data_IF_827955885335
#
_entry.id   IF_827955885335
#
_cell.length_a   1.000
_cell.length_b   1.000
_cell.length_c   1.000
_cell.angle_alpha   90.00
_cell.angle_beta   90.00
_cell.angle_gamma   90.00
#
_symmetry.space_group_name_H-M   'P 1'
#
loop_
_entity.id
_entity.type
_entity.pdbx_description
1 polymer ?
#
# COMPACT_ATOMS: atom_id res chain seq x y z
N UNK A 1 -65.81 91.50 5.98
CA UNK A 1 -65.54 90.51 5.77
C UNK A 1 -65.14 89.96 4.35
N UNK A 2 -63.95 90.30 4.28
CA UNK A 2 -63.28 89.97 3.14
C UNK A 2 -62.56 88.51 2.64
N UNK A 3 -63.28 87.88 1.67
CA UNK A 3 -62.69 86.64 1.33
C UNK A 3 -61.41 87.16 0.78
N UNK A 4 -60.27 86.18 0.87
CA UNK A 4 -58.84 86.16 0.62
C UNK A 4 -58.96 84.65 -0.70
N UNK A 5 -59.30 85.17 -1.59
CA UNK A 5 -59.16 84.29 -3.36
C UNK A 5 -57.44 83.48 -3.38
N UNK A 6 -57.30 82.62 -2.59
CA UNK A 6 -56.13 82.16 -3.03
C UNK A 6 -56.13 81.70 -4.21
N UNK A 7 -55.27 82.40 -5.36
CA UNK A 7 -54.79 81.85 -6.35
C UNK A 7 -54.16 80.82 -6.97
N UNK A 8 -54.85 79.91 -7.72
CA UNK A 8 -54.33 78.56 -7.81
C UNK A 8 -52.95 78.94 -8.65
N UNK A 9 -51.93 77.66 -8.08
CA UNK A 9 -50.27 77.44 -8.15
C UNK A 9 -50.75 77.79 -9.87
N UNK A 10 -49.26 78.56 -10.40
CA UNK A 10 -49.01 78.69 -11.68
C UNK A 10 -48.42 76.95 -12.12
N UNK A 11 -48.97 75.99 -12.95
CA UNK A 11 -48.36 75.28 -13.28
C UNK A 11 -46.85 76.01 -14.20
N UNK A 12 -45.93 75.77 -13.59
CA UNK A 12 -44.68 75.35 -14.02
C UNK A 12 -44.14 75.08 -14.94
N UNK A 13 -44.05 75.51 -15.92
CA UNK A 13 -43.97 74.67 -17.45
C UNK A 13 -42.65 73.78 -17.14
N UNK A 14 -43.24 72.76 -17.42
CA UNK A 14 -42.25 70.81 -17.36
C UNK A 14 -41.41 70.78 -17.55
N UNK A 15 -40.20 71.44 -16.72
CA UNK A 15 -38.73 71.33 -17.38
C UNK A 15 -38.34 70.18 -17.82
N UNK A 16 -37.66 69.82 -18.86
CA UNK A 16 -37.36 68.64 -19.37
C UNK A 16 -35.87 68.02 -18.40
N UNK A 17 -36.63 66.38 -18.97
CA UNK A 17 -35.37 65.62 -17.94
C UNK A 17 -33.73 66.22 -18.41
N UNK A 18 -33.54 66.47 -19.53
CA UNK A 18 -32.21 67.16 -20.27
C UNK A 18 -32.21 68.25 -19.41
N UNK A 19 -32.89 69.26 -19.69
CA UNK A 19 -32.71 70.73 -18.66
C UNK A 19 -32.40 70.45 -17.13
N UNK A 20 -32.96 69.79 -16.67
CA UNK A 20 -33.01 68.90 -15.23
C UNK A 20 -31.15 68.64 -14.99
N UNK A 21 -31.21 67.88 -16.27
CA UNK A 21 -29.35 67.22 -15.93
C UNK A 21 -28.62 67.85 -16.33
N UNK A 22 -28.70 69.25 -17.35
CA UNK A 22 -27.99 69.80 -18.00
C UNK A 22 -27.11 70.79 -16.78
N UNK A 23 -28.24 70.88 -15.60
CA UNK A 23 -27.64 71.81 -14.77
C UNK A 23 -26.87 71.66 -13.84
N UNK A 24 -25.65 71.57 -13.57
CA UNK A 24 -24.52 71.34 -12.92
C UNK A 24 -24.91 71.56 -11.40
N UNK A 25 -25.79 72.60 -10.63
CA UNK A 25 -26.22 72.80 -9.65
C UNK A 25 -27.06 71.93 -8.47
N UNK A 26 -27.58 71.05 -9.87
CA UNK A 26 -28.60 70.14 -9.49
C UNK A 26 -28.55 69.20 -8.41
N UNK A 27 -29.28 68.76 -7.43
CA UNK A 27 -29.01 68.04 -6.53
C UNK A 27 -28.84 66.29 -6.84
N UNK A 28 -30.43 66.46 -7.75
CA UNK A 28 -30.38 64.94 -8.93
C UNK A 28 -29.19 64.66 -9.18
N UNK A 29 -28.47 65.61 -10.12
CA UNK A 29 -27.12 65.10 -10.92
C UNK A 29 -26.25 65.17 -9.68
N UNK A 30 -25.81 65.74 -8.80
CA UNK A 30 -24.20 65.31 -8.10
C UNK A 30 -24.80 63.85 -7.08
N UNK A 31 -26.30 63.82 -6.96
CA UNK A 31 -26.70 62.18 -6.91
C UNK A 31 -26.62 61.11 -7.70
N UNK A 32 -26.63 61.52 -8.52
CA UNK A 32 -26.00 60.14 -9.77
C UNK A 32 -24.88 59.92 -9.95
N UNK A 33 -23.81 61.38 -10.03
CA UNK A 33 -22.27 61.43 -9.87
C UNK A 33 -21.91 61.00 -8.62
N UNK A 34 -22.67 61.07 -7.79
CA UNK A 34 -21.76 60.20 -6.22
C UNK A 34 -21.80 58.27 -6.88
N UNK A 35 -23.01 58.10 -7.54
CA UNK A 35 -23.02 56.59 -7.63
C UNK A 35 -21.57 55.64 -8.05
N UNK A 36 -21.12 54.53 -7.11
CA UNK A 36 -19.97 54.01 -7.89
C UNK A 36 -20.46 53.12 -9.04
N UNK A 37 -21.72 53.57 -9.77
CA UNK A 37 -21.82 52.66 -11.15
C UNK A 37 -21.86 53.47 -12.31
N UNK A 38 -21.68 52.64 -13.08
CA UNK A 38 -21.66 53.52 -14.63
C UNK A 38 -23.42 53.79 -14.91
N UNK A 39 -23.78 55.00 -15.18
CA UNK A 39 -25.22 55.14 -15.34
C UNK A 39 -25.03 55.94 -16.44
N UNK A 40 -25.98 55.91 -17.34
CA UNK A 40 -26.38 56.37 -18.53
C UNK A 40 -28.18 56.94 -18.68
N UNK A 41 -28.56 58.27 -19.22
CA UNK A 41 -29.71 58.28 -19.06
C UNK A 41 -30.00 58.83 -20.55
N UNK A 42 -31.16 58.46 -21.20
CA UNK A 42 -31.47 58.22 -22.60
C UNK A 42 -32.73 59.40 -22.62
N UNK A 43 -33.48 60.04 -23.43
CA UNK A 43 -34.55 60.95 -23.50
C UNK A 43 -35.49 60.05 -24.22
N UNK A 44 -36.43 60.31 -24.05
CA UNK A 44 -37.76 59.31 -24.96
C UNK A 44 -37.64 59.26 -26.74
N UNK A 45 -36.92 60.10 -27.28
CA UNK A 45 -36.39 60.32 -27.88
C UNK A 45 -35.02 59.16 -28.70
N UNK A 46 -34.83 58.49 -27.24
CA UNK A 46 -33.14 57.39 -27.45
C UNK A 46 -31.99 58.40 -28.01
N UNK A 47 -31.83 59.30 -27.46
CA UNK A 47 -30.64 60.58 -27.33
C UNK A 47 -30.31 60.33 -26.21
N UNK A 48 -28.90 59.81 -26.08
CA UNK A 48 -28.26 60.05 -24.64
C UNK A 48 -28.31 61.19 -24.14
N UNK A 49 -28.57 61.82 -23.25
CA UNK A 49 -28.95 62.89 -22.43
C UNK A 49 -27.58 63.33 -21.52
N UNK A 50 -27.49 61.96 -20.59
CA UNK A 50 -26.37 61.96 -19.60
C UNK A 50 -25.68 60.84 -18.96
N UNK A 51 -24.53 60.91 -18.72
CA UNK A 51 -23.45 59.93 -18.24
C UNK A 51 -22.76 60.72 -17.16
N UNK A 52 -23.07 59.80 -15.84
CA UNK A 52 -22.52 60.23 -14.76
C UNK A 52 -20.89 60.16 -14.81
N UNK A 53 -20.18 61.01 -13.54
CA UNK A 53 -18.71 61.05 -13.28
C UNK A 53 -18.26 58.72 -13.30
N UNK A 54 -18.71 58.85 -12.79
CA UNK A 54 -18.06 56.66 -12.88
C UNK A 54 -18.09 56.71 -14.29
N UNK A 55 -19.28 56.74 -15.25
CA UNK A 55 -19.17 56.73 -16.55
C UNK A 55 -18.44 56.95 -17.41
N UNK A 56 -18.19 58.41 -17.28
CA UNK A 56 -17.28 59.25 -17.75
C UNK A 56 -15.67 58.55 -17.61
N UNK A 57 -15.11 58.35 -16.40
CA UNK A 57 -14.00 57.30 -16.01
C UNK A 57 -13.80 55.74 -17.32
N UNK A 58 -14.95 55.34 -16.58
CA UNK A 58 -14.71 53.83 -17.37
C UNK A 58 -14.78 54.36 -18.49
N UNK A 59 -15.61 54.92 -19.30
CA UNK A 59 -15.54 55.26 -21.16
C UNK A 59 -14.17 55.40 -21.38
N UNK A 60 -13.36 56.46 -20.81
CA UNK A 60 -12.01 57.02 -21.08
C UNK A 60 -11.19 55.52 -21.03
N UNK A 61 -11.30 54.60 -20.17
CA UNK A 61 -10.49 53.02 -19.92
C UNK A 61 -10.82 52.61 -21.52
N UNK A 62 -12.42 52.29 -21.91
CA UNK A 62 -12.83 51.55 -22.97
C UNK A 62 -12.71 52.67 -24.19
N UNK A 63 -12.01 53.42 -24.53
CA UNK A 63 -12.20 54.18 -25.49
C UNK A 63 -11.41 54.02 -26.77
N UNK A 64 -10.71 53.03 -26.82
CA UNK A 64 -10.06 52.61 -27.50
C UNK A 64 -10.53 51.01 -28.12
N UNK A 65 -11.23 50.66 -27.51
CA UNK A 65 -12.19 49.60 -27.88
C UNK A 65 -13.25 50.01 -28.48
N UNK A 66 -14.13 50.88 -27.89
CA UNK A 66 -15.42 51.79 -28.57
C UNK A 66 -14.81 52.52 -30.27
N UNK A 67 -13.51 52.77 -30.41
CA UNK A 67 -13.64 53.32 -31.26
C UNK A 67 -13.79 51.94 -32.59
N UNK A 68 -12.61 51.23 -31.65
CA UNK A 68 -12.67 50.08 -32.81
C UNK A 68 -13.94 49.57 -33.43
N UNK A 69 -14.69 49.08 -32.54
CA UNK A 69 -15.72 48.12 -32.64
C UNK A 69 -17.02 48.97 -33.35
N UNK A 70 -16.59 50.82 -32.99
CA UNK A 70 -18.16 51.23 -33.43
C UNK A 70 -18.24 52.49 -34.60
N UNK A 71 -16.74 52.80 -34.67
CA UNK A 71 -15.66 54.01 -34.80
C UNK A 71 -16.21 55.56 -34.23
N UNK A 72 -16.55 55.25 -32.86
CA UNK A 72 -16.92 56.75 -32.38
C UNK A 72 -15.83 56.65 -31.01
N UNK A 73 -15.69 58.01 -31.21
CA UNK A 73 -15.22 58.80 -29.99
C UNK A 73 -15.90 58.64 -28.75
N UNK A 74 -15.43 58.55 -27.65
CA UNK A 74 -16.47 58.96 -26.40
C UNK A 74 -17.22 60.24 -26.33
N UNK A 75 -16.39 61.11 -26.37
CA UNK A 75 -16.87 62.48 -26.48
C UNK A 75 -18.22 62.75 -27.56
N UNK A 76 -18.34 61.95 -28.35
CA UNK A 76 -19.55 61.73 -29.56
C UNK A 76 -20.68 61.16 -29.05
N UNK A 77 -20.74 60.57 -28.28
CA UNK A 77 -21.37 59.41 -27.29
C UNK A 77 -22.75 60.24 -26.58
N UNK A 78 -22.46 61.33 -25.96
CA UNK A 78 -23.38 62.15 -25.21
C UNK A 78 -24.10 63.16 -26.45
N UNK A 79 -25.39 63.01 -26.53
CA UNK A 79 -26.05 64.12 -27.29
C UNK A 79 -26.03 63.30 -28.78
N UNK A 80 -26.08 61.76 -28.45
CA UNK A 80 -26.08 61.00 -29.89
C UNK A 80 -27.38 60.09 -29.47
N UNK A 81 -27.92 59.19 -30.85
CA UNK A 81 -28.62 58.31 -30.64
C UNK A 81 -28.08 56.64 -29.93
N UNK A 82 -28.44 56.29 -29.06
CA UNK A 82 -28.11 54.85 -28.65
C UNK A 82 -28.32 53.53 -29.49
N UNK A 83 -28.81 53.83 -30.41
CA UNK A 83 -28.87 53.13 -31.66
C UNK A 83 -27.22 53.14 -32.32
N UNK A 84 -26.81 53.58 -32.22
CA UNK A 84 -25.50 53.55 -32.58
C UNK A 84 -24.77 52.00 -32.03
N UNK A 85 -25.26 51.59 -31.56
CA UNK A 85 -24.85 50.47 -30.56
C UNK A 85 -25.39 49.27 -30.92
N UNK A 86 -26.26 49.30 -31.80
CA UNK A 86 -27.66 48.27 -31.67
C UNK A 86 -27.28 47.69 -33.58
N UNK A 87 -26.88 46.66 -33.56
CA UNK A 87 -27.54 46.18 -34.99
C UNK A 87 -29.07 46.19 -35.22
N UNK A 88 -29.75 45.85 -34.69
CA UNK A 88 -31.12 46.03 -35.19
C UNK A 88 -31.79 47.07 -34.04
N UNK A 89 -32.29 48.62 -34.73
CA UNK A 89 -32.92 49.33 -33.95
C UNK A 89 -34.13 49.32 -33.58
N UNK A 90 -34.72 48.61 -34.42
CA UNK A 90 -36.24 48.27 -34.30
C UNK A 90 -36.56 47.01 -33.22
N UNK A 91 -35.88 46.50 -33.22
CA UNK A 91 -35.98 45.43 -32.19
C UNK A 91 -35.49 45.77 -30.76
N UNK A 92 -35.19 46.93 -30.92
CA UNK A 92 -34.82 47.93 -29.55
C UNK A 92 -35.59 48.71 -29.00
N UNK A 93 -36.48 49.38 -29.97
CA UNK A 93 -37.19 50.54 -29.93
C UNK A 93 -38.62 49.48 -29.58
N UNK A 94 -39.06 48.52 -29.82
CA UNK A 94 -40.26 47.48 -29.60
C UNK A 94 -39.96 47.05 -27.93
N UNK A 95 -38.60 46.89 -27.94
CA UNK A 95 -38.57 46.38 -26.68
C UNK A 95 -38.64 47.33 -25.83
N UNK A 96 -38.28 48.56 -25.61
CA UNK A 96 -38.65 49.97 -24.72
C UNK A 96 -39.68 50.66 -25.12
N UNK A 97 -40.34 49.87 -26.12
CA UNK A 97 -41.56 50.51 -25.90
C UNK A 97 -42.78 49.81 -24.90
N UNK A 98 -42.25 48.28 -25.01
CA UNK A 98 -43.34 47.57 -23.99
C UNK A 98 -42.93 47.90 -22.13
N UNK A 99 -43.90 48.12 -21.52
CA UNK A 99 -44.02 48.55 -20.16
C UNK A 99 -43.60 47.01 -19.71
N UNK A 100 -43.91 46.25 -19.71
CA UNK A 100 -43.68 44.97 -19.32
C UNK A 100 -42.08 44.27 -19.68
N UNK A 101 -41.57 45.02 -20.64
CA UNK A 101 -40.16 44.69 -20.33
C UNK A 101 -39.00 45.10 -20.05
N UNK A 102 -39.56 45.84 -19.40
CA UNK A 102 -38.53 47.14 -18.56
C UNK A 102 -39.11 46.81 -16.70
N UNK A 103 -37.85 46.80 -16.39
CA UNK A 103 -36.27 46.52 -15.97
C UNK A 103 -36.06 45.45 -16.95
N UNK A 104 -34.75 45.45 -17.68
CA UNK A 104 -34.55 44.28 -18.52
C UNK A 104 -32.91 44.40 -18.38
N UNK A 105 -32.02 43.02 -17.68
CA UNK A 105 -30.97 43.01 -18.25
C UNK A 105 -30.60 42.60 -19.61
N UNK A 106 -28.90 42.90 -20.07
CA UNK A 106 -28.95 42.02 -21.30
C UNK A 106 -27.50 42.22 -21.15
N UNK A 107 -26.57 41.74 -22.08
CA UNK A 107 -25.36 41.27 -22.10
C UNK A 107 -25.00 41.15 -23.27
N UNK A 108 -23.76 42.42 -23.95
CA UNK A 108 -23.23 42.80 -24.97
C UNK A 108 -21.77 42.82 -24.65
N UNK A 109 -21.14 42.04 -26.49
CA UNK A 109 -19.73 42.35 -25.87
C UNK A 109 -19.30 43.10 -27.44
N UNK A 110 -18.12 43.32 -27.25
CA UNK A 110 -17.42 44.05 -28.08
C UNK A 110 -16.06 44.13 -28.03
N UNK A 111 -14.75 43.92 -29.27
CA UNK A 111 -13.32 44.38 -28.57
C UNK A 111 -13.01 43.54 -27.65
N UNK A 112 -12.98 42.69 -27.40
CA UNK A 112 -12.89 41.76 -26.40
C UNK A 112 -13.13 42.04 -24.73
N UNK A 113 -14.58 43.16 -24.59
CA UNK A 113 -15.12 44.02 -23.50
C UNK A 113 -16.26 43.04 -23.63
N UNK A 114 -16.99 42.84 -22.37
CA UNK A 114 -18.19 42.27 -21.85
C UNK A 114 -19.15 42.92 -21.14
N UNK A 115 -19.50 44.13 -21.53
CA UNK A 115 -20.74 44.49 -20.70
C UNK A 115 -22.00 44.19 -20.21
N UNK A 116 -22.42 44.21 -19.04
CA UNK A 116 -23.67 43.94 -18.25
C UNK A 116 -24.59 45.06 -17.98
N UNK A 117 -25.93 44.95 -18.80
CA UNK A 117 -26.73 46.71 -18.90
C UNK A 117 -27.94 46.08 -17.89
N UNK A 118 -28.29 47.05 -16.86
CA UNK A 118 -29.81 46.81 -16.49
C UNK A 118 -30.25 48.17 -16.90
N UNK A 119 -31.46 47.97 -17.67
CA UNK A 119 -31.85 49.31 -18.40
C UNK A 119 -33.72 49.20 -17.85
N UNK A 120 -33.41 50.65 -17.53
CA UNK A 120 -34.88 50.63 -16.92
C UNK A 120 -35.85 52.17 -17.15
N UNK A 121 -37.15 52.39 -16.93
CA UNK A 121 -38.11 53.74 -17.32
C UNK A 121 -37.74 54.07 -16.53
N UNK A 122 -38.01 55.58 -16.69
CA UNK A 122 -37.58 56.67 -15.49
C UNK A 122 -39.39 57.39 -16.08
N UNK A 123 -40.15 56.75 -14.55
CA UNK A 123 -41.56 57.01 -14.69
C UNK A 123 -41.84 58.34 -13.60
N UNK A 124 -42.40 59.07 -13.70
CA UNK A 124 -42.81 60.07 -12.76
C UNK A 124 -44.26 59.22 -11.56
N UNK A 125 -44.78 60.04 -10.47
CA UNK A 125 -45.89 58.94 -9.80
C UNK A 125 -47.28 59.04 -10.70
N UNK A 126 -47.39 59.75 -11.54
CA UNK A 126 -48.54 59.32 -12.05
C UNK A 126 -48.26 58.32 -13.17
N UNK A 127 -47.13 57.90 -13.49
CA UNK A 127 -47.04 56.88 -14.36
C UNK A 127 -46.19 57.28 -16.06
N UNK A 128 -46.08 58.31 -16.18
CA UNK A 128 -45.68 59.19 -17.49
C UNK A 128 -44.51 58.80 -17.58
N UNK A 129 -43.77 58.19 -18.63
CA UNK A 129 -42.28 57.81 -18.71
C UNK A 129 -41.97 59.29 -18.99
N UNK A 130 -40.69 59.34 -19.09
CA UNK A 130 -39.76 60.61 -19.11
C UNK A 130 -38.47 60.40 -19.93
N UNK A 131 -37.62 59.02 -20.07
CA UNK A 131 -36.75 59.00 -20.64
C UNK A 131 -36.38 56.91 -20.12
N UNK A 132 -35.44 56.85 -19.96
CA UNK A 132 -34.48 55.41 -19.51
C UNK A 132 -33.34 55.62 -19.28
N UNK A 133 -32.70 54.94 -17.79
CA UNK A 133 -32.19 54.92 -17.23
C UNK A 133 -30.98 53.73 -17.45
N UNK A 134 -30.14 53.52 -17.93
CA UNK A 134 -28.88 52.53 -18.23
C UNK A 134 -27.89 52.16 -16.99
N UNK A 135 -27.75 51.46 -16.46
CA UNK A 135 -26.62 51.28 -15.27
C UNK A 135 -25.90 49.79 -16.50
N UNK A 136 -24.86 50.11 -16.43
CA UNK A 136 -23.82 49.09 -16.69
C UNK A 136 -22.87 48.59 -16.17
N UNK A 137 -22.20 47.94 -16.07
CA UNK A 137 -20.76 46.91 -15.44
C UNK A 137 -19.90 46.30 -16.62
N UNK A 138 -18.46 46.36 -16.24
CA UNK A 138 -17.80 45.73 -17.00
C UNK A 138 -17.19 44.11 -16.34
N UNK A 139 -17.58 43.49 -17.27
CA UNK A 139 -17.68 42.15 -16.58
C UNK A 139 -16.37 41.12 -17.20
N UNK A 140 -15.85 41.44 -18.19
CA UNK A 140 -14.92 40.76 -19.10
C UNK A 140 -13.51 40.16 -17.92
N UNK A 141 -13.11 41.06 -16.58
CA UNK A 141 -11.96 40.44 -16.29
C UNK A 141 -13.01 39.95 -15.20
N UNK A 142 -13.73 39.51 -14.54
CA UNK A 142 -14.54 38.85 -13.99
C UNK A 142 -14.68 37.38 -14.72
N UNK A 143 -15.72 37.53 -15.52
CA UNK A 143 -15.91 36.42 -16.86
C UNK A 143 -14.54 35.50 -17.03
N UNK A 144 -13.21 36.52 -17.41
CA UNK A 144 -11.85 35.43 -17.67
C UNK A 144 -11.43 35.14 -16.46
N UNK A 145 -11.84 35.22 -15.56
CA UNK A 145 -11.30 34.72 -14.25
C UNK A 145 -11.80 33.75 -13.75
N UNK A 146 -13.46 33.80 -13.98
CA UNK A 146 -13.98 32.69 -13.57
C UNK A 146 -13.78 31.76 -14.87
N UNK A 147 -13.49 31.55 -16.11
CA UNK A 147 -13.28 31.00 -16.66
C UNK A 147 -11.74 29.88 -16.68
N UNK A 148 -10.61 31.44 -16.60
CA UNK A 148 -9.55 29.92 -16.20
C UNK A 148 -9.68 29.87 -14.87
N UNK A 149 -10.29 30.27 -14.19
CA UNK A 149 -10.62 28.92 -12.37
C UNK A 149 -11.16 27.78 -12.85
N UNK A 150 -12.44 27.96 -13.71
CA UNK A 150 -13.22 26.78 -14.43
C UNK A 150 -12.00 25.42 -14.93
N UNK A 151 -11.92 26.08 -15.78
CA UNK A 151 -10.57 25.24 -16.58
C UNK A 151 -9.24 24.46 -15.51
N UNK A 152 -8.81 25.42 -14.14
CA UNK A 152 -8.12 24.83 -13.80
C UNK A 152 -8.61 23.84 -12.56
N UNK A 153 -9.72 23.89 -12.69
CA UNK A 153 -10.30 23.12 -11.64
C UNK A 153 -10.76 21.64 -12.97
N UNK A 154 -11.00 22.06 -13.92
CA UNK A 154 -11.50 20.48 -14.58
C UNK A 154 -10.49 20.11 -15.16
N UNK A 155 -8.99 21.05 -15.45
CA UNK A 155 -7.75 20.36 -15.28
C UNK A 155 -6.91 19.28 -14.27
N UNK A 156 -7.44 20.04 -12.72
CA UNK A 156 -7.24 19.87 -11.45
C UNK A 156 -7.78 18.16 -11.67
N UNK A 157 -8.89 18.60 -11.69
CA UNK A 157 -10.04 17.36 -11.60
C UNK A 157 -9.14 15.99 -12.51
N UNK A 158 -9.10 16.20 -13.43
CA UNK A 158 -8.44 15.08 -15.10
C UNK A 158 -7.38 14.64 -14.03
N UNK A 159 -6.39 15.41 -13.49
CA UNK A 159 -4.98 14.68 -13.35
C UNK A 159 -5.76 13.99 -12.10
N UNK A 160 -6.33 14.35 -10.88
CA UNK A 160 -6.72 13.67 -10.02
C UNK A 160 -7.31 11.90 -10.11
N UNK A 161 -7.98 12.07 -11.13
CA UNK A 161 -9.29 10.96 -11.98
C UNK A 161 -8.02 9.70 -12.77
N UNK A 162 -6.99 10.44 -12.99
CA UNK A 162 -5.90 9.41 -13.26
C UNK A 162 -5.19 9.07 -12.01
N UNK A 163 -4.84 9.19 -11.42
CA UNK A 163 -3.63 9.51 -10.22
C UNK A 163 -5.18 8.48 -9.27
N UNK A 164 -5.92 8.58 -9.38
CA UNK A 164 -7.04 7.47 -8.78
C UNK A 164 -7.24 5.99 -9.23
N UNK A 165 -7.06 6.38 -10.53
CA UNK A 165 -7.07 4.53 -11.47
C UNK A 165 -5.75 4.42 -11.29
N UNK A 166 -5.08 5.12 -10.78
CA UNK A 166 -3.52 4.41 -10.78
C UNK A 166 -3.50 3.67 -9.20
N UNK A 167 -4.05 4.73 -8.84
CA UNK A 167 -4.47 3.77 -7.11
C UNK A 167 -5.21 2.72 -7.01
N UNK A 168 -5.86 2.43 -7.91
CA UNK A 168 -6.81 1.20 -8.11
C UNK A 168 -6.38 -0.35 -8.78
N UNK A 169 -5.35 0.03 -9.53
CA UNK A 169 -4.78 -0.76 -10.18
C UNK A 169 -3.56 -1.49 -9.14
N UNK A 170 -2.68 -0.51 -8.62
CA UNK A 170 -1.82 -0.56 -7.31
C UNK A 170 -2.56 -1.67 -6.20
N UNK A 171 -3.67 -0.93 -5.81
CA UNK A 171 -4.45 -1.83 -4.92
C UNK A 171 -4.99 -3.25 -5.26
N UNK A 172 -5.23 -2.99 -6.57
CA UNK A 172 -5.48 -4.89 -6.90
C UNK A 172 -4.56 -5.71 -7.29
N UNK A 173 -3.28 -4.78 -7.58
CA UNK A 173 -1.90 -5.81 -7.99
C UNK A 173 -1.50 -6.41 -6.52
N UNK A 174 -1.50 -5.42 -5.54
CA UNK A 174 -1.36 -5.36 -4.24
C UNK A 174 -2.18 -6.65 -3.22
N UNK A 175 -3.09 -6.76 -3.66
CA UNK A 175 -4.45 -7.94 -3.59
C UNK A 175 -4.02 -8.99 -3.97
N UNK A 176 -3.71 -9.01 -4.95
CA UNK A 176 -3.37 -10.48 -5.83
C UNK A 176 -1.89 -11.06 -5.25
N UNK A 177 -0.91 -10.11 -5.09
CA UNK A 177 0.77 -10.19 -4.50
C UNK A 177 0.30 -10.91 -3.09
N UNK A 178 -0.70 -10.27 -1.64
CA UNK A 178 -1.24 -10.22 -0.80
C UNK A 178 -1.67 -12.52 -0.72
N UNK A 179 -2.64 -12.32 -1.59
CA UNK A 179 -3.01 -13.47 -1.89
C UNK A 179 -2.27 -14.65 -2.33
N UNK A 180 -1.03 -14.60 -2.91
CA UNK A 180 0.02 -15.66 -3.53
C UNK A 180 0.73 -15.93 -2.30
N UNK A 181 1.32 -14.29 -1.30
CA UNK A 181 2.09 -14.27 -0.45
C UNK A 181 1.55 -15.44 0.62
N UNK A 182 -0.21 -15.14 1.04
CA UNK A 182 -0.68 -16.21 1.89
C UNK A 182 -0.83 -17.45 1.51
N UNK A 183 -1.10 -18.28 0.22
CA UNK A 183 -0.48 -19.44 -0.61
C UNK A 183 1.02 -20.10 -0.24
N UNK A 184 2.03 -19.15 -0.20
CA UNK A 184 3.37 -19.75 0.25
C UNK A 184 3.04 -19.61 1.71
N UNK A 185 2.64 -18.93 2.61
CA UNK A 185 3.12 -18.71 3.90
C UNK A 185 2.13 -20.17 4.56
N UNK A 186 1.28 -20.20 3.76
CA UNK A 186 0.91 -21.92 3.88
C UNK A 186 1.38 -22.82 3.65
N UNK A 187 2.12 -23.45 2.71
CA UNK A 187 2.75 -24.02 2.53
C UNK A 187 4.26 -24.10 3.23
N UNK A 188 4.28 -22.80 3.75
CA UNK A 188 5.65 -22.61 4.42
C UNK A 188 5.15 -23.73 6.02
N UNK A 189 4.40 -23.29 6.29
CA UNK A 189 3.64 -23.69 7.50
C UNK A 189 3.66 -25.31 7.44
N UNK A 190 2.85 -25.51 6.39
CA UNK A 190 3.28 -27.11 6.07
C UNK A 190 4.48 -27.80 6.21
N UNK A 191 5.43 -27.25 5.38
CA UNK A 191 6.98 -27.87 5.84
C UNK A 191 7.51 -27.20 7.08
N UNK A 192 7.57 -26.38 7.63
CA UNK A 192 7.72 -26.35 9.01
C UNK A 192 7.19 -27.38 9.77
N UNK A 193 6.00 -27.92 10.20
CA UNK A 193 5.12 -28.95 10.57
C UNK A 193 5.62 -30.48 10.19
N UNK A 194 6.09 -30.44 8.97
CA UNK A 194 7.05 -32.05 8.76
C UNK A 194 8.64 -32.01 8.87
N UNK A 195 8.81 -30.83 8.83
CA UNK A 195 10.27 -31.03 9.36
C UNK A 195 10.63 -31.20 11.28
N UNK A 196 9.30 -30.30 11.55
CA UNK A 196 9.25 -30.50 13.29
C UNK A 196 9.01 -32.29 13.43
N UNK A 197 7.95 -32.87 12.51
CA UNK A 197 7.30 -34.39 12.49
C UNK A 197 8.78 -35.17 12.30
N UNK A 198 9.27 -35.13 11.53
CA UNK A 198 10.95 -35.42 10.94
C UNK A 198 11.82 -35.30 11.79
N UNK A 199 12.25 -34.06 12.57
CA UNK A 199 12.94 -33.95 13.68
C UNK A 199 12.73 -34.68 15.13
N UNK A 200 11.44 -34.84 15.33
CA UNK A 200 10.82 -36.13 16.46
C UNK A 200 11.44 -37.27 16.30
N UNK A 201 10.56 -37.39 15.07
CA UNK A 201 11.45 -39.00 14.80
C UNK A 201 12.85 -39.51 14.72
N UNK A 202 13.53 -38.70 14.19
CA UNK A 202 14.72 -39.19 14.25
C UNK A 202 15.42 -38.57 16.11
N UNK A 203 14.75 -38.03 16.38
CA UNK A 203 15.26 -37.64 17.84
C UNK A 203 15.12 -38.89 18.74
N UNK A 204 13.83 -39.97 18.48
CA UNK A 204 12.99 -40.79 19.08
C UNK A 204 14.22 -42.49 18.06
N UNK A 205 14.66 -42.08 16.92
CA UNK A 205 15.52 -43.04 16.43
C UNK A 205 17.01 -43.21 17.24
N UNK A 206 16.98 -41.75 17.91
CA UNK A 206 18.76 -41.92 18.26
C UNK A 206 18.78 -42.57 19.76
N UNK A 207 17.44 -42.09 20.35
CA UNK A 207 17.01 -42.69 21.76
C UNK A 207 17.38 -44.42 21.95
N UNK A 208 16.68 -44.65 20.41
CA UNK A 208 16.75 -46.63 20.09
C UNK A 208 18.31 -46.96 20.08
N UNK A 209 18.79 -46.27 19.00
CA UNK A 209 20.08 -46.34 18.94
C UNK A 209 21.29 -46.22 19.93
N UNK A 210 20.53 -45.44 20.82
CA UNK A 210 21.94 -45.34 21.73
C UNK A 210 21.36 -46.80 22.72
N UNK A 211 20.24 -47.21 22.86
CA UNK A 211 19.72 -48.09 24.14
C UNK A 211 20.40 -49.78 23.13
N UNK A 212 20.19 -49.72 21.85
CA UNK A 212 21.04 -50.90 21.53
C UNK A 212 22.20 -50.69 21.08
N UNK A 213 23.35 -49.90 21.45
CA UNK A 213 24.37 -49.48 21.44
C UNK A 213 25.17 -49.99 22.93
N UNK A 214 24.44 -49.43 23.79
CA UNK A 214 24.48 -49.71 25.20
C UNK A 214 24.69 -51.43 25.19
N UNK A 215 23.38 -51.87 24.89
CA UNK A 215 22.86 -53.86 24.65
C UNK A 215 24.26 -54.25 24.10
N UNK A 216 24.33 -54.17 23.29
CA UNK A 216 25.84 -54.32 22.19
C UNK A 216 27.06 -54.29 22.84
N UNK A 217 27.19 -52.89 24.13
CA UNK A 217 28.65 -53.27 24.46
C UNK A 217 28.44 -54.22 25.66
N UNK A 218 27.32 -54.53 26.30
CA UNK A 218 27.12 -55.03 27.44
C UNK A 218 27.25 -56.69 27.28
N UNK A 219 26.63 -56.97 25.74
CA UNK A 219 27.00 -58.23 25.31
C UNK A 219 28.78 -58.75 24.90
N UNK A 220 29.40 -57.45 24.36
CA UNK A 220 30.69 -57.97 23.67
C UNK A 220 31.50 -57.64 25.35
N UNK A 221 31.00 -57.27 26.67
CA UNK A 221 31.68 -57.44 27.85
C UNK A 221 31.26 -58.61 28.51
N UNK A 222 29.95 -59.09 28.62
CA UNK A 222 29.70 -60.92 29.14
C UNK A 222 30.68 -61.56 27.88
N UNK A 223 30.92 -61.44 26.73
CA UNK A 223 31.65 -62.38 25.80
C UNK A 223 33.17 -62.31 26.38
N UNK A 224 33.84 -61.11 26.59
CA UNK A 224 35.36 -61.13 27.08
C UNK A 224 35.32 -61.67 28.84
N UNK A 225 34.31 -61.70 29.23
CA UNK A 225 34.28 -62.37 30.99
C UNK A 225 33.93 -64.05 30.14
N UNK A 226 33.63 -64.05 29.75
CA UNK A 226 33.53 -65.88 29.01
C UNK A 226 34.69 -66.14 28.55
N UNK A 227 35.35 -65.71 27.43
CA UNK A 227 36.33 -65.80 27.55
C UNK A 227 37.52 -66.07 28.25
N UNK A 228 37.21 -64.72 29.23
CA UNK A 228 38.68 -64.87 30.08
C UNK A 228 38.69 -66.39 30.66
N UNK A 229 37.36 -66.80 31.26
CA UNK A 229 37.09 -67.75 32.04
C UNK A 229 37.31 -69.67 31.40
N UNK A 230 37.34 -69.23 29.81
CA UNK A 230 37.49 -70.07 29.15
C UNK A 230 39.46 -70.18 29.09
N UNK A 231 40.22 -69.17 29.44
CA UNK A 231 41.30 -68.97 29.19
C UNK A 231 41.44 -69.94 30.40
N UNK A 232 41.19 -69.39 31.62
CA UNK A 232 41.76 -69.81 33.44
C UNK A 232 41.51 -71.51 32.82
N UNK A 233 40.80 -71.99 32.24
CA UNK A 233 40.34 -73.53 32.29
C UNK A 233 41.10 -74.12 31.24
N UNK A 234 41.90 -73.75 30.03
CA UNK A 234 42.65 -74.17 29.44
C UNK A 234 44.25 -74.21 30.11
N UNK A 235 44.52 -72.84 31.23
CA UNK A 235 45.15 -72.71 32.09
C UNK A 235 45.99 -74.22 32.95
N UNK A 236 44.48 -74.48 33.26
CA UNK A 236 44.44 -75.57 34.24
C UNK A 236 44.53 -77.19 33.53
N UNK A 237 44.09 -77.14 32.14
CA UNK A 237 44.15 -78.75 31.37
C UNK A 237 46.10 -78.29 30.61
N UNK A 238 46.53 -77.29 30.73
CA UNK A 238 47.73 -77.03 30.42
C UNK A 238 48.63 -77.97 31.55
N UNK A 239 48.18 -77.67 32.54
CA UNK A 239 49.01 -77.93 33.74
C UNK A 239 48.73 -79.43 33.88
N UNK A 240 47.76 -80.24 33.65
CA UNK A 240 47.41 -81.42 33.57
C UNK A 240 48.08 -82.07 32.22
N UNK A 241 47.80 -81.51 31.25
CA UNK A 241 48.62 -81.91 30.36
C UNK A 241 50.21 -82.46 30.46
N UNK A 242 51.08 -80.97 30.95
CA UNK A 242 52.17 -81.16 31.65
C UNK A 242 52.94 -82.07 32.71
N UNK A 243 51.61 -82.03 34.03
CA UNK A 243 51.73 -83.24 34.50
C UNK A 243 51.82 -84.62 34.17
N UNK A 244 50.70 -84.89 33.23
CA UNK A 244 50.82 -86.17 32.46
C UNK A 244 52.14 -86.31 31.69
N UNK A 245 52.11 -85.46 30.65
CA UNK A 245 53.84 -85.92 29.84
C UNK A 245 54.72 -86.15 30.83
N UNK A 246 54.80 -85.32 32.22
CA UNK A 246 56.37 -85.85 33.19
C UNK A 246 55.92 -87.35 33.85
N UNK A 247 54.36 -87.73 33.92
CA UNK A 247 54.04 -88.78 34.46
C UNK A 247 54.48 -89.60 33.70
N UNK A 248 54.19 -89.47 32.16
CA UNK A 248 54.77 -90.86 31.61
C UNK A 248 55.93 -90.88 30.94
N UNK A 249 57.10 -89.47 31.05
CA UNK A 249 58.24 -89.52 30.82
C UNK A 249 59.00 -90.59 32.08
N UNK A 250 58.56 -89.91 33.20
CA UNK A 250 58.99 -91.53 34.59
C UNK A 250 58.45 -92.74 34.42
N UNK A 251 57.24 -92.85 33.88
CA UNK A 251 56.84 -94.43 33.60
C UNK A 251 58.00 -95.00 32.12
N UNK A 252 57.74 -93.89 31.49
CA UNK A 252 58.86 -94.32 30.03
C UNK A 252 60.91 -94.92 30.83
N UNK A 253 61.03 -94.15 31.35
CA UNK A 253 62.33 -94.20 32.24
C UNK A 253 62.21 -95.47 33.35
N UNK A 254 61.36 -95.70 34.05
CA UNK A 254 61.11 -96.66 34.60
C UNK A 254 61.16 -98.03 33.80
N UNK A 255 60.21 -97.96 32.87
CA UNK A 255 59.95 -99.26 32.08
C UNK A 255 61.16 -100.01 31.33
N UNK A 256 62.04 -98.50 30.81
CA UNK A 256 63.54 -98.94 30.68
C UNK A 256 64.17 -99.74 31.42
N UNK A 257 64.24 -99.04 32.67
CA UNK A 257 65.26 -100.22 33.87
C UNK A 257 64.68 -101.00 34.03
N UNK A 258 63.54 -101.39 33.89
CA UNK A 258 62.73 -103.00 34.38
C UNK A 258 63.02 -104.30 33.22
N UNK A 259 64.34 -103.34 31.93
CA UNK A 259 64.55 -104.30 30.10
C UNK A 259 63.60 -105.18 29.76
N UNK A 260 63.72 -106.24 29.63
CA UNK A 260 62.49 -107.26 28.80
C UNK A 260 61.00 -107.10 29.77
N UNK A 261 60.67 -107.12 30.81
CA UNK A 261 59.61 -107.41 31.40
C UNK A 261 59.05 -105.78 31.18
N UNK A 262 59.41 -104.73 30.91
CA UNK A 262 59.25 -103.67 30.83
C UNK A 262 58.61 -103.07 29.51
N UNK A 263 58.80 -103.74 28.50
CA UNK A 263 58.53 -103.65 26.70
C UNK A 263 56.82 -103.16 26.67
N UNK A 264 56.08 -103.94 27.35
CA UNK A 264 54.41 -103.43 26.66
C UNK A 264 54.23 -101.95 27.43
N UNK A 265 54.92 -101.62 28.95
CA UNK A 265 54.46 -100.47 29.81
C UNK A 265 55.46 -99.28 29.05
N UNK A 266 56.71 -99.67 28.30
CA UNK A 266 57.06 -98.36 27.45
C UNK A 266 56.84 -98.06 26.15
N UNK A 267 56.16 -98.72 25.80
CA UNK A 267 54.66 -98.66 25.02
C UNK A 267 53.90 -97.75 25.01
N UNK A 268 52.94 -97.79 26.01
CA UNK A 268 51.76 -97.14 26.54
C UNK A 268 52.35 -95.91 27.20
N UNK A 269 53.81 -95.91 28.18
CA UNK A 269 54.18 -94.91 28.29
C UNK A 269 54.51 -93.95 27.27
N UNK A 270 54.95 -94.07 26.46
CA UNK A 270 55.16 -93.30 24.85
C UNK A 270 54.06 -92.87 24.44
N UNK A 271 53.06 -93.86 23.97
CA UNK A 271 51.51 -93.28 23.48
C UNK A 271 51.34 -91.91 24.67
N UNK A 272 51.34 -92.13 25.84
CA UNK A 272 50.87 -91.44 26.71
C UNK A 272 51.33 -90.19 26.72
N UNK A 273 52.83 -90.02 26.63
CA UNK A 273 53.42 -88.79 26.22
C UNK A 273 53.29 -88.20 24.79
N UNK A 274 53.02 -88.89 23.60
CA UNK A 274 52.81 -88.23 22.33
C UNK A 274 50.90 -87.78 22.67
N UNK A 275 50.18 -88.03 23.61
CA UNK A 275 48.55 -87.76 23.69
C UNK A 275 49.10 -86.35 24.38
N UNK A 276 49.56 -86.78 25.62
CA UNK A 276 49.40 -85.24 26.20
C UNK A 276 50.55 -84.43 25.91
N UNK A 277 51.60 -84.47 24.95
CA UNK A 277 52.39 -83.31 23.79
C UNK A 277 51.42 -82.77 22.73
N UNK A 278 50.25 -83.92 22.12
CA UNK A 278 49.28 -83.01 21.05
C UNK A 278 48.54 -82.44 21.57
N UNK A 279 48.10 -82.57 22.97
CA UNK A 279 46.85 -82.12 23.91
C UNK A 279 47.58 -80.56 24.12
N UNK A 280 48.53 -80.18 24.77
CA UNK A 280 49.47 -79.38 25.22
C UNK A 280 49.16 -78.68 23.54
N UNK A 281 49.50 -78.70 22.65
CA UNK A 281 49.56 -78.52 20.83
C UNK A 281 47.99 -77.84 20.41
N UNK A 282 46.96 -78.62 20.96
CA UNK A 282 45.70 -78.37 20.69
C UNK A 282 45.54 -77.09 21.33
N UNK A 283 45.72 -76.94 22.91
CA UNK A 283 45.59 -75.73 24.11
C UNK A 283 46.02 -74.41 23.42
N UNK A 284 47.30 -74.88 22.71
CA UNK A 284 47.94 -73.62 22.76
C UNK A 284 47.57 -72.81 21.14
N UNK A 285 46.70 -74.05 19.87
CA UNK A 285 45.59 -73.10 19.37
C UNK A 285 44.75 -72.71 19.40
N UNK A 286 44.14 -73.24 20.62
CA UNK A 286 42.52 -72.82 21.12
C UNK A 286 42.83 -71.11 22.03
N UNK A 287 44.00 -71.34 23.06
CA UNK A 287 44.60 -70.04 23.76
C UNK A 287 44.74 -68.95 22.56
N UNK A 288 45.55 -69.31 21.41
CA UNK A 288 45.70 -68.20 20.21
C UNK A 288 44.47 -67.85 19.48
N UNK A 289 43.51 -68.56 19.19
CA UNK A 289 42.01 -68.62 19.04
C UNK A 289 41.53 -67.71 19.92
N UNK A 290 41.16 -67.50 21.30
CA UNK A 290 40.54 -67.01 22.32
C UNK A 290 41.10 -65.47 22.73
N UNK A 291 42.50 -65.47 22.58
CA UNK A 291 42.86 -63.81 22.44
C UNK A 291 42.73 -63.15 21.05
N UNK A 292 42.67 -64.13 20.26
CA UNK A 292 41.73 -63.17 19.24
C UNK A 292 40.56 -62.65 19.45
N UNK A 293 39.41 -63.61 19.87
CA UNK A 293 38.27 -63.51 20.13
C UNK A 293 38.06 -62.40 21.25
N UNK A 294 38.94 -62.15 21.88
CA UNK A 294 39.00 -60.93 23.39
C UNK A 294 39.27 -59.54 22.60
N UNK A 295 40.63 -59.96 21.38
CA UNK A 295 41.03 -58.50 20.91
C UNK A 295 39.89 -57.86 20.51
N UNK A 296 39.15 -58.91 19.27
CA UNK A 296 37.96 -58.59 19.14
C UNK A 296 36.84 -58.00 19.23
N UNK A 297 36.69 -58.04 20.63
CA UNK A 297 35.52 -58.02 21.24
C UNK A 297 36.11 -56.62 21.99
N UNK A 298 37.37 -56.30 22.65
CA UNK A 298 37.88 -55.30 22.42
C UNK A 298 37.73 -53.62 21.45
N UNK A 299 38.09 -54.29 20.37
CA UNK A 299 38.18 -53.19 19.25
C UNK A 299 36.37 -53.05 18.89
N UNK A 300 35.32 -53.97 19.01
CA UNK A 300 33.69 -53.95 19.21
C UNK A 300 33.27 -52.81 20.13
N UNK A 301 33.83 -53.45 21.30
CA UNK A 301 33.49 -52.17 22.57
C UNK A 301 33.77 -50.46 22.18
N UNK A 302 34.86 -50.29 21.87
CA UNK A 302 35.81 -49.27 21.27
C UNK A 302 34.83 -48.69 20.34
N UNK A 303 34.39 -49.49 19.16
CA UNK A 303 33.58 -48.87 17.91
C UNK A 303 32.20 -48.82 18.20
N UNK A 304 31.90 -49.54 19.01
CA UNK A 304 30.20 -49.18 19.83
C UNK A 304 30.25 -47.96 20.75
N UNK A 305 31.28 -46.98 21.29
CA UNK A 305 31.53 -46.07 22.13
C UNK A 305 31.73 -44.77 21.34
N UNK A 306 32.15 -44.90 20.35
CA UNK A 306 32.55 -44.00 19.24
C UNK A 306 31.11 -44.07 18.70
N UNK A 307 30.27 -44.82 17.72
CA UNK A 307 29.07 -44.77 17.92
C UNK A 307 28.10 -44.29 18.50
N UNK A 308 28.34 -44.18 19.77
CA UNK A 308 27.50 -43.39 21.63
C UNK A 308 28.26 -41.41 21.19
N UNK A 309 28.92 -41.54 21.03
CA UNK A 309 29.23 -40.40 20.59
C UNK A 309 28.43 -39.57 19.57
N UNK A 310 28.47 -40.28 18.22
CA UNK A 310 28.12 -39.86 16.92
C UNK A 310 27.00 -39.43 17.14
N UNK A 311 25.91 -40.59 17.99
CA UNK A 311 24.59 -40.08 18.82
C UNK A 311 24.33 -39.33 19.41
N UNK A 312 25.03 -38.92 20.33
CA UNK A 312 24.78 -37.77 20.96
C UNK A 312 25.19 -36.32 20.17
N UNK A 313 26.06 -36.20 19.27
CA UNK A 313 26.19 -35.54 18.25
C UNK A 313 24.82 -34.77 17.63
N UNK A 314 24.15 -35.74 17.24
CA UNK A 314 23.27 -35.96 16.55
C UNK A 314 21.64 -35.61 17.53
N UNK A 315 21.60 -36.32 18.45
CA UNK A 315 20.86 -35.36 19.26
C UNK A 315 21.08 -34.02 19.81
N UNK A 316 22.05 -33.40 20.18
CA UNK A 316 22.78 -32.25 20.09
C UNK A 316 22.15 -31.82 18.86
N UNK A 317 22.24 -31.65 17.69
CA UNK A 317 21.63 -30.95 16.40
C UNK A 317 20.48 -31.25 16.15
N UNK A 318 19.73 -32.01 16.29
CA UNK A 318 18.09 -32.40 16.79
C UNK A 318 17.62 -31.31 17.59
N UNK A 319 17.89 -30.79 19.06
CA UNK A 319 17.87 -29.48 19.49
C UNK A 319 17.62 -28.25 19.27
N UNK A 320 19.11 -28.13 18.67
CA UNK A 320 19.33 -26.83 17.54
C UNK A 320 17.72 -26.96 16.61
N UNK A 321 17.76 -27.80 15.60
CA UNK A 321 16.68 -27.80 14.86
C UNK A 321 15.28 -27.44 15.51
N UNK A 322 14.82 -28.21 16.55
CA UNK A 322 13.52 -27.80 17.69
C UNK A 322 13.61 -26.43 17.82
N UNK A 323 14.65 -25.75 18.47
CA UNK A 323 14.50 -24.36 18.30
C UNK A 323 14.44 -23.35 17.03
N UNK A 324 14.98 -23.67 15.87
CA UNK A 324 15.25 -23.18 14.49
C UNK A 324 13.49 -23.22 14.22
N UNK A 325 13.02 -24.33 14.34
CA UNK A 325 11.58 -24.58 14.11
C UNK A 325 10.72 -23.74 14.87
N UNK A 326 10.78 -23.44 16.21
CA UNK A 326 10.27 -22.80 16.93
C UNK A 326 9.95 -21.40 16.56
N UNK A 327 10.88 -20.77 15.99
CA UNK A 327 11.36 -19.44 15.73
C UNK A 327 11.04 -19.51 13.95
N UNK A 328 10.97 -20.38 13.29
CA UNK A 328 10.44 -20.39 12.30
C UNK A 328 8.76 -20.46 11.85
N UNK A 329 8.36 -21.52 12.96
CA UNK A 329 6.82 -21.15 13.17
C UNK A 329 6.17 -19.82 13.74
N UNK A 330 6.81 -18.79 14.47
CA UNK A 330 6.53 -17.69 15.28
C UNK A 330 7.07 -16.93 13.93
N UNK A 331 7.95 -16.81 13.20
CA UNK A 331 8.10 -15.56 11.94
C UNK A 331 6.84 -15.71 10.73
N UNK A 332 6.63 -17.84 10.85
CA UNK A 332 5.91 -17.65 9.78
C UNK A 332 4.12 -17.06 10.26
N UNK A 333 3.95 -17.24 11.18
CA UNK A 333 2.34 -16.82 11.91
C UNK A 333 2.31 -15.03 11.84
N UNK A 334 3.69 -14.49 12.38
CA UNK A 334 3.98 -12.75 11.57
C UNK A 334 3.92 -12.47 10.47
N UNK A 335 4.60 -13.51 9.34
CA UNK A 335 4.37 -13.07 8.04
C UNK A 335 2.41 -13.12 7.45
N UNK A 336 1.62 -14.20 8.42
CA UNK A 336 0.52 -14.42 8.07
C UNK A 336 -0.33 -13.30 8.58
N UNK A 337 0.00 -12.76 9.14
CA UNK A 337 -0.85 -11.24 10.03
C UNK A 337 -0.24 -10.30 9.14
N UNK A 338 0.60 -9.97 9.13
CA UNK A 338 1.02 -8.92 8.01
C UNK A 338 0.32 -8.65 7.11
N UNK A 339 0.62 -10.16 6.04
CA UNK A 339 -0.27 -10.38 4.73
C UNK A 339 -2.00 -9.73 4.98
N UNK A 340 -2.51 -10.23 6.21
CA UNK A 340 -4.07 -9.39 6.90
C UNK A 340 -3.70 -8.57 6.89
N UNK A 341 -2.74 -7.45 7.20
CA UNK A 341 -3.23 -6.00 7.28
C UNK A 341 -3.10 -5.44 5.86
N UNK A 342 -2.01 -6.45 5.34
CA UNK A 342 -2.47 -6.00 4.11
C UNK A 342 -3.38 -5.80 2.95
N UNK A 343 -4.08 -7.03 3.13
CA UNK A 343 -5.48 -7.12 2.65
C UNK A 343 -6.39 -6.41 3.51
N UNK A 344 -6.50 -5.98 4.60
CA UNK A 344 -7.08 -4.89 5.06
C UNK A 344 -7.22 -3.94 4.27
N UNK A 345 -5.97 -2.73 4.70
CA UNK A 345 -5.57 -2.17 4.22
C UNK A 345 -5.55 -1.83 2.45
N UNK A 346 -5.50 -2.69 1.72
CA UNK A 346 -6.09 -2.43 0.44
C UNK A 346 -7.11 -2.26 0.33
N UNK A 347 -8.23 -3.28 0.78
CA UNK A 347 -9.92 -2.44 0.99
C UNK A 347 -9.93 -1.05 1.11
N UNK A 348 -9.59 -1.14 2.25
CA UNK A 348 -9.71 0.32 2.88
C UNK A 348 -9.12 1.60 1.91
N UNK A 349 -8.60 1.07 1.11
CA UNK A 349 -7.57 1.95 -0.55
C UNK A 349 -8.86 2.23 -0.77
N UNK A 350 -9.26 0.88 -1.37
CA UNK A 350 -10.21 0.85 -2.81
C UNK A 350 -11.47 1.72 -2.11
N UNK A 351 -12.07 1.54 -1.18
CA UNK A 351 -13.18 2.61 0.18
C UNK A 351 -12.90 3.58 0.00
N UNK A 352 -11.94 4.37 -0.09
CA UNK A 352 -11.52 5.58 -0.02
C UNK A 352 -11.46 6.04 -1.44
N UNK A 353 -10.89 5.23 -2.14
CA UNK A 353 -10.70 5.89 -3.34
C UNK A 353 -12.19 5.92 -4.11
N UNK A 354 -12.81 5.14 -4.02
CA UNK A 354 -14.37 5.12 -4.50
C UNK A 354 -14.87 6.33 -3.97
N UNK A 355 -14.80 7.12 -2.69
CA UNK A 355 -15.26 8.00 -2.07
C UNK A 355 -14.68 9.74 -2.72
N UNK A 356 -13.40 9.37 -2.95
CA UNK A 356 -12.34 10.38 -3.51
C UNK A 356 -13.46 10.55 -4.88
N UNK A 357 -13.94 9.36 -5.69
CA UNK A 357 -14.04 9.69 -7.06
C UNK A 357 -15.68 10.55 -6.75
N UNK A 358 -16.30 10.36 -5.89
CA UNK A 358 -18.10 10.91 -5.76
C UNK A 358 -17.64 12.34 -5.12
N UNK A 359 -16.54 12.42 -4.36
CA UNK A 359 -16.25 14.07 -4.68
C UNK A 359 -15.90 15.05 -5.46
N UNK A 360 -14.63 14.21 -6.11
CA UNK A 360 -14.19 14.64 -7.50
C UNK A 360 -15.84 14.76 -8.34
N UNK A 361 -16.49 14.21 -8.95
CA UNK A 361 -17.69 14.40 -9.69
C UNK A 361 -18.44 15.62 -8.78
N UNK A 362 -18.90 15.47 -7.30
CA UNK A 362 -19.32 17.12 -6.86
C UNK A 362 -18.55 18.11 -7.11
N UNK A 363 -17.41 18.29 -6.63
CA UNK A 363 -16.95 19.92 -7.04
C UNK A 363 -16.65 20.11 -8.54
N UNK A 364 -16.88 19.21 -9.18
CA UNK A 364 -17.22 19.16 -10.87
C UNK A 364 -18.16 20.11 -11.42
N UNK A 365 -19.40 19.28 -10.83
CA UNK A 365 -20.64 19.84 -10.51
C UNK A 365 -20.95 21.33 -10.03
N UNK A 366 -20.55 21.23 -8.82
CA UNK A 366 -20.61 22.95 -8.14
C UNK A 366 -19.76 23.93 -8.88
N UNK A 367 -18.77 23.35 -9.44
CA UNK A 367 -17.90 24.42 -10.15
C UNK A 367 -18.43 24.77 -12.02
N UNK A 368 -19.22 24.27 -12.00
CA UNK A 368 -19.78 23.89 -13.23
C UNK A 368 -20.63 25.02 -13.11
N UNK A 369 -21.44 24.89 -12.42
CA UNK A 369 -22.89 25.94 -11.75
C UNK A 369 -22.54 26.93 -11.32
N UNK A 370 -21.67 27.00 -10.52
CA UNK A 370 -20.82 28.30 -10.17
C UNK A 370 -20.30 29.26 -11.46
N UNK A 371 -19.84 28.36 -12.14
CA UNK A 371 -19.35 29.10 -13.58
C UNK A 371 -20.77 30.08 -14.42
N UNK A 372 -21.06 28.96 -14.71
CA UNK A 372 -22.32 29.64 -15.53
C UNK A 372 -23.76 30.41 -14.28
N UNK A 373 -23.49 30.15 -13.10
CA UNK A 373 -24.15 31.64 -12.77
C UNK A 373 -23.18 32.65 -12.69
N UNK A 374 -22.14 32.58 -12.75
CA UNK A 374 -21.10 33.64 -12.95
C UNK A 374 -21.12 34.57 -14.38
N UNK A 375 -21.69 34.04 -15.15
CA UNK A 375 -22.11 33.95 -16.80
C UNK A 375 -23.58 34.70 -16.64
N UNK A 376 -24.34 34.03 -16.14
CA UNK A 376 -25.26 34.76 -16.49
C UNK A 376 -25.95 35.93 -15.21
N UNK A 377 -25.24 36.72 -13.96
CA UNK A 377 -25.44 37.80 -13.27
C UNK A 377 -24.43 38.22 -14.18
#
# INVERSE_FOLDING_TARGET
MAILSIGAPRRAGAVSLEQLLANELNPLRATLDSLNANCFIAGLDLTLVYRNRKANQTLGDLGPAIRQAFGLSVDQLLGGSIHRFHKDPARIERILADPKALPRAATFSFGGITLRTLISAITDSAGTRHGYVVIWDNVSERNSAADSAFLSVESATGVLQEITQRIDRVAAMTSEQATTAAAATEQLRAAVSEIARSSNGASEQSTHAVAATVEGVQKLRDLQQSTAEIGDFLRLITGIAAQTNMLALNATIEAARAREAGKGFAVVAYEVKQLAGATAGSIGDIEARIAAIQRAASEGVEALERIEGLISSISESQSTVASAIEEQSAVTAEISRAIGGIADGTRDTAEQTALFLSSMDDVRNQTSTLHDMLKDS
#
